data_IF_107830564285
#
_entry.id   IF_107830564285
#
_cell.length_a   1.000
_cell.length_b   1.000
_cell.length_c   1.000
_cell.angle_alpha   90.00
_cell.angle_beta   90.00
_cell.angle_gamma   90.00
#
_symmetry.space_group_name_H-M   'P 1'
#
loop_
_entity.id
_entity.type
_entity.pdbx_description
1 polymer ?
#
# COMPACT_ATOMS: atom_id res chain seq x y z
N UNK A 1 3.99 -41.65 8.11
CA UNK A 1 4.17 -40.91 9.65
C UNK A 1 5.47 -39.64 9.57
N UNK A 2 6.25 -40.01 8.13
CA UNK A 2 7.15 -38.64 7.67
C UNK A 2 6.30 -37.76 7.14
N UNK A 3 4.96 -37.44 6.49
CA UNK A 3 4.31 -36.65 5.69
C UNK A 3 3.79 -35.00 6.50
N UNK A 4 3.75 -36.10 7.69
CA UNK A 4 2.87 -34.98 8.72
C UNK A 4 4.01 -34.04 9.43
N UNK A 5 5.44 -35.00 9.83
CA UNK A 5 6.51 -33.91 10.29
C UNK A 5 6.65 -32.79 9.63
N UNK A 6 7.04 -33.28 8.16
CA UNK A 6 7.18 -31.76 7.02
C UNK A 6 6.18 -30.87 7.31
N UNK A 7 5.23 -31.17 6.98
CA UNK A 7 4.05 -29.91 6.73
C UNK A 7 4.33 -29.19 8.13
N UNK A 8 4.37 -30.02 9.68
CA UNK A 8 4.34 -29.14 10.45
C UNK A 8 5.21 -28.17 10.55
N UNK A 9 6.41 -28.88 10.29
CA UNK A 9 7.74 -27.70 10.15
C UNK A 9 7.48 -26.58 8.84
N UNK A 10 6.71 -26.76 8.39
CA UNK A 10 6.68 -25.98 7.06
C UNK A 10 5.69 -24.61 7.69
N UNK A 11 4.90 -24.71 8.39
CA UNK A 11 3.78 -23.71 9.13
C UNK A 11 5.01 -23.54 10.64
N UNK A 12 5.79 -23.84 11.47
CA UNK A 12 6.51 -23.17 12.14
C UNK A 12 7.95 -22.75 11.34
N UNK A 13 8.09 -22.31 10.25
CA UNK A 13 9.22 -22.29 9.49
C UNK A 13 8.59 -20.32 9.05
N UNK A 14 7.29 -20.47 8.69
CA UNK A 14 6.40 -19.81 8.04
C UNK A 14 6.45 -18.68 9.28
N UNK A 15 5.92 -19.04 10.46
CA UNK A 15 5.79 -17.63 11.65
C UNK A 15 7.76 -17.48 11.94
N UNK A 16 8.54 -18.20 11.76
CA UNK A 16 9.94 -18.07 12.18
C UNK A 16 10.40 -16.72 11.27
N UNK A 17 10.28 -16.87 9.93
CA UNK A 17 10.55 -15.61 9.03
C UNK A 17 9.84 -14.69 9.11
N UNK A 18 8.71 -14.58 9.23
CA UNK A 18 7.74 -13.46 9.89
C UNK A 18 8.63 -12.82 11.37
N UNK A 19 9.07 -13.58 12.50
CA UNK A 19 9.95 -13.26 13.54
C UNK A 19 11.29 -12.80 13.15
N UNK A 20 11.76 -12.90 12.12
CA UNK A 20 13.15 -12.57 11.55
C UNK A 20 12.67 -11.53 10.99
N UNK A 21 12.57 -11.14 9.65
CA UNK A 21 11.88 -9.84 9.24
C UNK A 21 11.58 -8.79 10.37
N UNK A 22 10.34 -8.86 11.42
CA UNK A 22 10.71 -8.07 12.56
C UNK A 22 11.31 -7.64 13.36
N UNK A 23 11.96 -9.07 13.82
CA UNK A 23 13.98 -8.45 13.82
C UNK A 23 14.88 -7.89 13.51
N UNK A 24 14.89 -7.90 12.33
CA UNK A 24 16.11 -7.14 11.64
C UNK A 24 15.23 -5.94 11.10
N UNK A 25 14.15 -5.28 11.08
CA UNK A 25 13.47 -4.12 10.98
C UNK A 25 13.16 -3.69 12.35
N UNK A 26 13.27 -4.11 13.30
CA UNK A 26 13.32 -3.30 14.94
C UNK A 26 15.26 -3.03 14.86
N UNK A 27 16.11 -3.78 14.07
CA UNK A 27 17.61 -3.32 14.38
C UNK A 27 17.59 -2.49 13.19
N UNK A 28 16.19 -1.59 12.34
CA UNK A 28 17.00 -0.62 11.24
C UNK A 28 17.52 -1.15 10.53
N UNK A 29 17.46 -2.54 9.91
CA UNK A 29 18.33 -3.45 8.82
C UNK A 29 17.32 -4.15 7.75
N UNK A 30 16.88 -2.82 7.15
CA UNK A 30 15.42 -3.42 5.94
C UNK A 30 16.46 -4.06 5.12
N UNK A 31 17.68 -3.84 4.58
CA UNK A 31 18.23 -4.91 3.53
C UNK A 31 17.95 -6.34 4.00
N UNK A 32 18.55 -6.69 5.39
CA UNK A 32 19.01 -7.66 5.74
C UNK A 32 17.13 -8.23 6.13
N UNK A 33 16.01 -7.36 6.41
CA UNK A 33 14.78 -7.70 6.73
C UNK A 33 14.19 -8.48 5.03
N UNK A 34 14.29 -7.58 4.16
CA UNK A 34 14.31 -7.56 2.58
C UNK A 34 15.29 -9.49 2.13
N UNK A 35 16.37 -9.55 2.23
CA UNK A 35 17.08 -11.29 2.17
C UNK A 35 16.46 -11.59 2.81
N UNK A 36 16.13 -11.86 4.30
CA UNK A 36 15.25 -13.48 5.06
C UNK A 36 13.75 -13.60 4.40
N UNK A 37 13.01 -12.36 3.75
CA UNK A 37 11.79 -12.77 3.14
C UNK A 37 12.11 -13.19 1.56
N UNK A 38 13.19 -12.74 0.96
CA UNK A 38 13.38 -13.86 -0.36
C UNK A 38 13.83 -14.89 -0.02
N UNK A 39 14.67 -15.25 0.81
CA UNK A 39 15.17 -16.64 1.44
C UNK A 39 14.25 -17.29 2.01
N UNK A 40 13.40 -17.28 2.44
CA UNK A 40 12.53 -17.68 3.61
C UNK A 40 10.93 -17.83 3.33
N UNK A 41 10.72 -16.39 2.52
CA UNK A 41 9.11 -16.19 2.41
C UNK A 41 8.42 -17.34 1.42
N UNK A 42 8.90 -18.56 1.11
CA UNK A 42 8.29 -19.56 0.59
C UNK A 42 7.86 -20.41 1.44
N UNK A 43 8.04 -20.11 2.49
CA UNK A 43 7.81 -21.25 3.65
C UNK A 43 6.71 -20.27 4.56
N UNK A 44 6.05 -19.34 4.02
CA UNK A 44 5.07 -18.69 4.69
C UNK A 44 3.88 -18.57 4.00
N UNK A 45 3.10 -18.78 4.75
CA UNK A 45 1.40 -18.87 4.18
C UNK A 45 1.16 -17.68 2.98
N UNK A 46 0.38 -17.93 2.83
CA UNK A 46 -0.47 -16.45 1.52
C UNK A 46 -0.85 -15.54 2.66
N UNK A 47 -1.32 -14.97 3.86
CA UNK A 47 -1.61 -14.32 4.51
C UNK A 47 -0.52 -13.74 5.21
N UNK A 48 0.36 -14.46 5.59
CA UNK A 48 1.67 -14.28 6.28
C UNK A 48 2.66 -13.10 4.76
N UNK A 49 2.70 -13.79 3.83
CA UNK A 49 3.53 -13.32 2.15
C UNK A 49 2.51 -11.94 2.47
N UNK A 50 1.45 -11.46 2.53
CA UNK A 50 0.82 -10.23 1.68
C UNK A 50 0.88 -9.19 3.21
N UNK A 51 1.35 -9.95 3.98
CA UNK A 51 1.43 -8.89 4.75
C UNK A 51 2.60 -8.86 5.72
N UNK A 52 3.62 -8.99 4.89
CA UNK A 52 5.22 -9.40 4.79
C UNK A 52 5.61 -8.42 3.76
N UNK A 53 5.05 -8.51 2.61
CA UNK A 53 5.24 -7.11 1.06
C UNK A 53 4.28 -6.66 1.69
N UNK A 54 3.51 -5.99 2.09
CA UNK A 54 3.17 -5.27 2.33
C UNK A 54 3.84 -4.02 3.08
N UNK A 55 4.63 -4.93 4.26
CA UNK A 55 5.11 -4.33 5.16
C UNK A 55 6.28 -3.55 4.65
N UNK A 56 7.14 -4.67 4.03
CA UNK A 56 8.62 -4.40 3.33
C UNK A 56 8.03 -3.30 2.27
N UNK A 57 7.12 -3.08 1.41
CA UNK A 57 7.23 -2.21 0.69
C UNK A 57 6.74 -1.21 1.06
N UNK A 58 5.83 -0.81 2.36
CA UNK A 58 5.93 0.51 3.28
C UNK A 58 7.22 0.77 3.83
N UNK A 59 8.34 0.38 4.03
CA UNK A 59 9.81 0.53 4.85
C UNK A 59 10.06 1.01 3.31
N UNK A 60 10.01 0.38 2.21
CA UNK A 60 10.78 1.31 1.12
C UNK A 60 10.01 2.59 0.77
N UNK A 61 9.13 2.62 0.64
CA UNK A 61 8.38 3.48 0.22
C UNK A 61 8.12 4.78 1.49
N UNK A 62 9.00 4.76 2.77
CA UNK A 62 8.89 5.29 3.87
C UNK A 62 7.90 5.80 4.01
N UNK A 63 6.91 5.40 4.31
CA UNK A 63 5.40 5.75 4.49
C UNK A 63 5.09 4.77 5.83
N UNK A 64 5.01 5.46 7.00
CA UNK A 64 4.40 5.26 8.28
C UNK A 64 3.36 4.37 8.58
N UNK A 65 2.35 5.48 7.44
CA UNK A 65 0.78 4.91 8.02
C UNK A 65 0.36 3.40 7.48
N UNK A 66 1.15 2.96 6.37
CA UNK A 66 0.60 1.62 5.80
C UNK A 66 1.75 0.90 6.53
N UNK A 67 3.25 0.96 6.84
CA UNK A 67 3.69 0.22 7.86
C UNK A 67 2.75 0.05 8.94
N UNK A 68 2.55 0.85 9.41
CA UNK A 68 1.52 0.48 10.94
C UNK A 68 0.38 -0.11 10.88
N UNK A 69 -0.32 -0.01 9.43
CA UNK A 69 -1.37 -1.01 9.06
C UNK A 69 -0.96 -2.31 8.85
N UNK A 70 -0.03 -2.40 8.23
CA UNK A 70 0.57 -3.81 8.14
C UNK A 70 0.91 -4.65 9.45
N UNK A 71 1.39 -3.65 10.34
CA UNK A 71 2.02 -4.17 11.36
C UNK A 71 0.77 -4.52 12.89
N UNK A 72 -0.64 -3.83 12.21
CA UNK A 72 -1.93 -3.55 12.50
C UNK A 72 -2.30 -5.12 12.41
N UNK A 73 -2.18 -6.17 11.29
CA UNK A 73 -3.27 -6.80 10.66
C UNK A 73 -3.20 -7.96 12.11
N UNK A 74 -4.30 -8.65 11.82
CA UNK A 74 -4.47 -9.72 12.45
C UNK A 74 -3.47 -11.13 12.77
N UNK A 75 -3.02 -10.92 11.80
CA UNK A 75 -2.15 -12.36 11.67
C UNK A 75 -0.66 -11.26 12.84
N UNK A 76 -0.31 -10.44 12.47
CA UNK A 76 1.14 -10.17 13.23
C UNK A 76 0.52 -9.79 14.90
N UNK A 77 -0.72 -9.44 15.34
CA UNK A 77 -1.40 -9.56 16.64
C UNK A 77 -1.41 -10.84 17.35
N UNK A 78 -1.92 -11.87 16.93
CA UNK A 78 -2.04 -12.85 17.17
C UNK A 78 -0.97 -13.69 17.35
N UNK A 79 0.29 -14.06 17.13
CA UNK A 79 1.90 -14.36 17.00
C UNK A 79 1.93 -14.42 18.30
N UNK A 80 3.07 -14.59 18.59
CA UNK A 80 3.45 -14.90 20.23
C UNK A 80 3.29 -13.64 20.34
N UNK A 81 3.35 -13.19 21.77
CA UNK A 81 3.04 -12.12 22.31
C UNK A 81 4.12 -11.07 22.03
N UNK A 82 5.59 -12.06 22.18
CA UNK A 82 6.72 -11.21 22.06
C UNK A 82 6.81 -10.56 20.78
N UNK A 83 6.80 -10.83 19.95
CA UNK A 83 6.66 -10.49 18.44
C UNK A 83 5.73 -9.60 18.09
N UNK A 84 4.34 -9.75 18.88
CA UNK A 84 3.24 -8.81 18.56
C UNK A 84 3.72 -7.64 19.73
N UNK A 85 4.46 -7.52 20.99
CA UNK A 85 5.17 -6.23 21.15
C UNK A 85 5.97 -6.16 20.58
N UNK A 86 6.90 -6.65 19.91
CA UNK A 86 7.76 -5.92 19.04
C UNK A 86 7.34 -4.98 17.94
N UNK A 87 6.50 -5.75 16.92
CA UNK A 87 5.61 -5.17 15.79
C UNK A 87 4.90 -3.92 16.40
N UNK A 88 4.50 -3.56 17.96
CA UNK A 88 4.16 -2.22 18.37
C UNK A 88 5.02 -1.15 18.63
N UNK A 89 6.41 -1.85 19.08
CA UNK A 89 7.52 -0.77 19.80
C UNK A 89 8.05 -0.51 18.38
N UNK A 90 7.68 -1.29 17.09
CA UNK A 90 8.81 -1.40 15.95
C UNK A 90 9.12 0.07 15.47
N UNK A 91 10.07 0.86 15.38
CA UNK A 91 10.39 2.12 14.53
C UNK A 91 9.76 2.23 13.39
N UNK A 92 9.06 3.12 13.33
CA UNK A 92 8.55 3.39 11.86
C UNK A 92 8.93 4.11 10.64
N UNK A 93 9.37 3.67 9.66
CA UNK A 93 9.87 4.76 8.37
C UNK A 93 9.61 5.80 8.34
N UNK A 94 11.04 6.94 8.14
CA UNK A 94 10.44 8.23 8.49
C UNK A 94 10.35 8.58 7.24
N UNK A 95 10.02 9.90 6.52
CA UNK A 95 9.70 10.00 5.11
C UNK A 95 10.90 11.09 5.46
N UNK A 96 11.73 11.08 4.25
CA UNK A 96 13.38 11.72 3.92
C UNK A 96 12.36 12.91 3.35
N UNK A 97 11.67 12.81 2.27
CA UNK A 97 11.28 13.92 2.34
C UNK A 97 9.64 14.37 3.07
N UNK A 98 9.31 15.88 3.82
CA UNK A 98 8.91 16.37 4.48
C UNK A 98 6.77 15.90 3.46
N UNK A 99 6.38 14.67 3.68
CA UNK A 99 4.92 14.81 2.92
C UNK A 99 4.28 15.97 3.88
N UNK A 100 4.17 16.73 2.97
CA UNK A 100 2.66 17.91 3.21
C UNK A 100 1.46 16.70 4.02
N UNK A 101 1.04 17.71 5.15
CA UNK A 101 0.44 16.89 6.01
C UNK A 101 -1.33 16.63 5.42
N UNK A 102 -1.32 15.44 5.09
CA UNK A 102 -2.33 15.08 4.48
C UNK A 102 -3.48 14.87 5.70
N UNK A 103 -4.00 16.58 5.84
CA UNK A 103 -5.75 16.50 6.50
C UNK A 103 -5.33 17.73 7.87
N UNK A 104 -4.85 18.58 7.74
CA UNK A 104 -5.73 19.84 8.69
C UNK A 104 -6.68 20.30 7.53
N UNK A 105 -7.93 20.23 6.65
CA UNK A 105 -8.68 21.01 5.70
C UNK A 105 -9.14 21.80 6.70
N UNK A 106 -8.22 22.33 7.41
CA UNK A 106 -8.53 23.82 8.11
C UNK A 106 -7.99 24.80 7.01
N UNK A 107 -8.83 25.37 6.30
CA UNK A 107 -8.92 26.34 5.00
C UNK A 107 -8.82 27.33 6.35
N UNK A 108 -7.26 28.04 5.82
CA UNK A 108 -7.26 29.22 7.10
C UNK A 108 -8.20 30.31 6.78
N UNK A 109 -9.15 31.13 7.83
CA UNK A 109 -10.48 31.91 7.63
C UNK A 109 -10.00 32.99 6.85
N UNK A 110 -9.06 33.13 6.07
CA UNK A 110 -8.70 34.40 5.45
C UNK A 110 -8.34 33.86 3.73
N UNK A 111 -8.17 31.83 3.80
CA UNK A 111 -7.84 31.66 2.35
C UNK A 111 -8.38 32.91 0.71
N UNK A 112 -7.85 33.43 0.09
CA UNK A 112 -8.30 34.15 -0.77
C UNK A 112 -9.85 33.31 -1.49
N UNK A 113 -10.54 33.46 -2.07
CA UNK A 113 -11.48 32.82 -3.34
C UNK A 113 -10.63 32.60 -4.39
N UNK A 114 -10.62 30.73 -4.28
CA UNK A 114 -10.33 30.15 -5.62
C UNK A 114 -10.56 30.89 -7.12
N UNK A 115 -8.69 31.31 -7.81
CA UNK A 115 -9.15 32.04 -8.55
C UNK A 115 -9.80 31.65 -9.96
N UNK A 116 -10.77 32.04 -10.37
CA UNK A 116 -10.90 31.89 -11.62
C UNK A 116 -10.70 32.58 -12.73
N UNK A 117 -10.02 31.97 -13.51
CA UNK A 117 -9.57 32.65 -15.04
C UNK A 117 -10.92 33.28 -15.86
N UNK A 118 -10.39 34.50 -16.34
CA UNK A 118 -11.41 35.01 -16.94
C UNK A 118 -11.37 34.02 -18.56
N UNK A 119 -10.75 33.63 -18.64
CA UNK A 119 -10.85 32.99 -20.21
C UNK A 119 -11.74 31.50 -20.01
N UNK A 120 -12.08 31.82 -19.32
CA UNK A 120 -13.15 30.15 -19.51
C UNK A 120 -14.66 30.78 -20.33
N UNK A 121 -14.47 32.15 -20.55
CA UNK A 121 -15.67 32.50 -21.20
C UNK A 121 -15.84 32.89 -22.31
N UNK A 122 -14.09 32.59 -23.22
CA UNK A 122 -13.63 33.27 -24.06
C UNK A 122 -13.59 32.33 -25.21
N UNK A 123 -14.43 31.14 -24.69
CA UNK A 123 -14.86 29.64 -25.60
C UNK A 123 -16.02 29.88 -26.64
N UNK A 124 -17.39 30.30 -26.15
CA UNK A 124 -18.36 30.70 -25.93
C UNK A 124 -19.05 31.38 -26.99
N UNK A 125 -17.99 32.46 -27.45
CA UNK A 125 -18.70 33.32 -28.50
C UNK A 125 -17.94 33.26 -29.65
N UNK A 126 -17.63 31.55 -30.29
CA UNK A 126 -17.32 31.25 -31.68
C UNK A 126 -17.63 30.35 -32.38
N UNK A 127 -18.94 30.05 -32.28
CA UNK A 127 -19.45 29.31 -33.41
C UNK A 127 -21.44 29.51 -33.31
N UNK A 128 -21.80 30.22 -33.77
CA UNK A 128 -23.39 29.90 -34.40
C UNK A 128 -23.47 30.24 -35.60
N UNK A 129 -24.50 28.83 -36.01
CA UNK A 129 -24.94 28.76 -37.66
C UNK A 129 -24.05 27.45 -38.19
N UNK A 130 -24.64 26.43 -38.30
CA UNK A 130 -25.82 26.52 -39.17
C UNK A 130 -26.64 24.52 -38.81
N UNK A 131 -27.86 24.59 -39.54
CA UNK A 131 -28.91 23.63 -39.49
C UNK A 131 -28.42 21.88 -39.24
N UNK A 132 -28.98 21.09 -39.04
CA UNK A 132 -29.15 20.12 -39.97
C UNK A 132 -29.65 18.47 -39.45
N UNK A 133 -30.56 18.42 -39.00
CA UNK A 133 -30.86 16.15 -39.22
C UNK A 133 -29.75 15.02 -38.47
N UNK A 134 -31.20 14.60 -37.80
CA UNK A 134 -30.73 13.48 -36.57
C UNK A 134 -30.51 11.82 -37.56
N UNK A 135 -30.20 11.18 -36.79
CA UNK A 135 -30.16 9.91 -37.02
C UNK A 135 -29.81 9.28 -35.79
N UNK A 136 -30.87 8.26 -34.88
CA UNK A 136 -30.22 6.86 -34.60
C UNK A 136 -28.84 6.28 -35.66
N UNK A 137 -28.22 5.56 -34.72
CA UNK A 137 -27.68 4.28 -34.90
C UNK A 137 -27.41 3.72 -33.63
N UNK A 138 -27.35 2.31 -32.86
CA UNK A 138 -26.64 1.46 -32.21
C UNK A 138 -25.48 0.91 -33.08
N UNK A 139 -24.41 0.21 -32.75
CA UNK A 139 -23.95 -1.18 -32.92
C UNK A 139 -22.41 -1.32 -31.84
N UNK A 140 -22.88 -2.29 -31.60
CA UNK A 140 -21.58 -3.35 -30.52
C UNK A 140 -20.54 -2.95 -31.85
N UNK A 141 -18.68 -3.15 -31.13
CA UNK A 141 -17.92 -3.84 -31.24
C UNK A 141 -16.99 -3.79 -30.58
N UNK A 142 -16.93 -5.35 -30.05
CA UNK A 142 -16.13 -5.95 -29.57
C UNK A 142 -14.60 -5.45 -30.29
N UNK A 143 -13.19 -5.15 -29.11
CA UNK A 143 -12.13 -5.26 -29.13
C UNK A 143 -11.27 -5.58 -28.38
N UNK A 144 -11.27 -7.38 -28.06
CA UNK A 144 -10.24 -8.10 -27.68
C UNK A 144 -9.21 -8.21 -28.50
N UNK A 145 -8.04 -7.41 -27.59
CA UNK A 145 -6.83 -7.96 -28.50
C UNK A 145 -5.66 -8.57 -27.43
N UNK A 146 -4.97 -9.69 -27.54
CA UNK A 146 -4.13 -10.07 -26.81
C UNK A 146 -3.02 -9.90 -26.06
#
# INVERSE_FOLDING_TARGET
>A
IGLHQQSESIAAMGRLTVALVLVQLARGDTVAAEKAFKEWGNCCDAPEVQTLESLLQAFDEEDPDDARQALNSSFIKHMDIEYARLARDLPLPQPTIPRAPAKDTAVRPNAAPSYVSPNQSKTQEAKGGEEGAGKKEEDDEEFSLC
#
